data_IF_262498392377
#
_entry.id   IF_262498392377
#
_cell.length_a   1.000
_cell.length_b   1.000
_cell.length_c   1.000
_cell.angle_alpha   90.00
_cell.angle_beta   90.00
_cell.angle_gamma   90.00
#
_symmetry.space_group_name_H-M   'P 1'
#
loop_
_entity.id
_entity.type
_entity.pdbx_description
1 polymer ?
#
# COMPACT_ATOMS: atom_id res chain seq x y z
N UNK A 1 33.68 2.92 -1.32
CA UNK A 1 33.62 1.00 -1.69
C UNK A 1 32.38 1.16 -2.58
N UNK A 2 32.51 1.28 -3.58
CA UNK A 2 31.62 0.75 -4.96
C UNK A 2 30.25 -0.82 -4.35
N UNK A 3 28.89 0.28 -3.92
CA UNK A 3 27.85 -0.89 -3.56
C UNK A 3 28.19 -2.28 -5.46
N UNK A 4 28.12 -3.68 -4.87
CA UNK A 4 28.38 -4.47 -5.76
C UNK A 4 26.41 -4.49 -6.10
N UNK A 5 26.77 -3.92 -7.16
CA UNK A 5 24.65 -3.80 -8.22
C UNK A 5 24.77 -5.66 -8.49
N UNK A 6 23.88 -6.22 -7.27
CA UNK A 6 23.46 -7.55 -7.37
C UNK A 6 22.67 -7.23 -8.47
N UNK A 7 22.96 -8.13 -9.61
CA UNK A 7 22.60 -8.34 -10.86
C UNK A 7 21.65 -9.84 -10.52
N UNK A 8 20.41 -9.29 -10.54
CA UNK A 8 19.67 -10.89 -10.93
C UNK A 8 20.00 -11.36 -12.52
N UNK A 9 20.43 -12.28 -12.55
CA UNK A 9 21.00 -13.18 -14.11
C UNK A 9 19.51 -13.85 -14.30
N UNK A 10 19.08 -14.17 -14.00
CA UNK A 10 17.61 -14.77 -13.89
C UNK A 10 16.50 -13.97 -14.74
N UNK A 11 16.54 -12.81 -14.60
CA UNK A 11 15.78 -11.95 -15.48
C UNK A 11 16.41 -11.65 -16.80
N UNK A 12 17.81 -12.10 -17.23
CA UNK A 12 18.21 -12.32 -18.60
C UNK A 12 17.50 -13.54 -19.33
N UNK A 13 17.46 -14.57 -18.24
CA UNK A 13 17.40 -16.31 -19.02
C UNK A 13 15.29 -16.55 -19.05
N UNK A 14 14.71 -15.32 -18.77
CA UNK A 14 13.22 -15.81 -18.95
C UNK A 14 13.02 -14.77 -20.30
N UNK A 15 12.38 -15.70 -21.37
CA UNK A 15 11.95 -14.73 -22.45
C UNK A 15 10.35 -14.36 -22.72
N UNK A 16 10.71 -13.63 -21.26
CA UNK A 16 8.91 -13.00 -20.81
C UNK A 16 8.98 -11.84 -22.10
N UNK A 17 7.62 -11.92 -22.49
CA UNK A 17 7.15 -11.02 -23.32
C UNK A 17 5.45 -10.85 -22.77
N UNK A 18 4.92 -9.20 -22.31
CA UNK A 18 3.93 -8.51 -22.31
C UNK A 18 2.65 -9.27 -22.80
N UNK A 19 1.96 -9.61 -22.84
CA UNK A 19 0.85 -9.60 -23.45
C UNK A 19 0.26 -9.07 -24.69
N UNK A 20 -0.05 -9.35 -25.80
CA UNK A 20 0.14 -8.62 -27.11
C UNK A 20 -1.05 -7.15 -26.89
N UNK A 21 -2.10 -7.62 -26.28
CA UNK A 21 -3.49 -6.29 -26.28
C UNK A 21 -2.76 -5.49 -25.07
N UNK A 22 -1.56 -6.01 -24.13
CA UNK A 22 -1.29 -4.65 -23.81
C UNK A 22 -0.85 -3.08 -24.12
N UNK A 23 -1.02 -2.13 -23.98
CA UNK A 23 -1.01 -0.99 -24.24
C UNK A 23 0.81 -0.20 -24.28
N UNK A 24 1.41 -0.99 -23.47
CA UNK A 24 2.75 -0.71 -23.16
C UNK A 24 3.65 -2.18 -23.05
N UNK A 25 4.11 -2.14 -23.55
CA UNK A 25 5.47 -2.98 -24.34
C UNK A 25 6.76 -3.34 -24.53
N UNK A 26 7.45 -2.08 -23.83
CA UNK A 26 8.91 -2.02 -24.52
C UNK A 26 9.62 -2.72 -23.37
N UNK A 27 10.47 -3.39 -23.60
CA UNK A 27 11.07 -4.70 -23.06
C UNK A 27 12.58 -4.06 -22.39
N UNK A 28 12.88 -3.02 -22.84
CA UNK A 28 14.21 -2.12 -22.69
C UNK A 28 13.86 -1.81 -21.19
N UNK A 29 12.80 -0.80 -20.94
CA UNK A 29 11.93 0.26 -19.66
C UNK A 29 11.92 -1.64 -18.79
N UNK A 30 11.13 -2.69 -19.08
CA UNK A 30 10.65 -3.62 -17.84
C UNK A 30 12.21 -4.19 -17.56
N UNK A 31 13.04 -4.46 -18.38
CA UNK A 31 14.87 -5.28 -17.40
C UNK A 31 14.84 -3.90 -16.97
N UNK A 32 15.19 -2.77 -17.65
CA UNK A 32 15.55 -1.76 -16.53
C UNK A 32 14.89 -1.44 -14.99
N UNK A 33 13.74 -1.57 -14.85
CA UNK A 33 12.92 -1.43 -14.04
C UNK A 33 12.77 -2.42 -12.77
N UNK A 34 13.12 -3.50 -13.39
CA UNK A 34 13.23 -5.10 -13.14
C UNK A 34 14.68 -5.23 -12.19
N UNK A 35 15.62 -4.60 -12.71
CA UNK A 35 16.63 -4.67 -12.19
C UNK A 35 16.82 -3.26 -10.99
N UNK A 36 15.51 -2.48 -10.45
CA UNK A 36 15.93 -1.78 -9.55
C UNK A 36 15.93 -2.59 -8.16
N UNK A 37 16.90 -2.31 -7.52
CA UNK A 37 17.20 -3.00 -6.14
C UNK A 37 16.35 -2.75 -5.01
N UNK A 38 15.97 -3.60 -3.96
CA UNK A 38 14.75 -3.53 -3.08
C UNK A 38 15.02 -2.25 -2.38
N UNK A 39 16.53 -2.12 -2.03
CA UNK A 39 17.14 -0.88 -1.45
C UNK A 39 16.33 0.36 -2.18
N UNK A 40 16.41 0.55 -3.21
CA UNK A 40 16.11 1.64 -3.86
C UNK A 40 14.24 2.06 -4.65
N UNK A 41 13.45 0.69 -4.10
CA UNK A 41 12.26 0.90 -4.31
C UNK A 41 11.57 1.44 -3.80
N UNK A 42 11.91 2.45 -2.32
CA UNK A 42 11.46 3.35 -1.85
C UNK A 42 12.69 5.02 -2.49
N UNK A 43 12.92 4.79 -3.07
CA UNK A 43 13.50 6.32 -3.61
C UNK A 43 12.57 6.86 -4.74
N UNK A 44 12.34 8.20 -4.26
CA UNK A 44 10.79 8.20 -5.09
C UNK A 44 11.52 9.26 -5.80
N UNK A 45 10.64 9.17 -7.20
CA UNK A 45 11.29 10.27 -8.47
C UNK A 45 11.09 11.56 -8.22
N UNK A 46 12.33 12.50 -8.63
CA UNK A 46 12.54 13.96 -8.55
C UNK A 46 10.93 14.67 -8.72
N UNK A 47 10.41 15.51 -7.83
CA UNK A 47 9.20 16.31 -8.03
C UNK A 47 8.11 15.33 -7.07
N UNK A 48 8.45 14.24 -6.28
CA UNK A 48 7.17 13.71 -5.59
C UNK A 48 7.32 14.66 -4.61
N UNK A 49 5.71 14.70 -4.26
CA UNK A 49 5.17 15.57 -2.96
C UNK A 49 6.33 15.40 -1.71
N UNK A 50 6.43 16.10 -1.13
CA UNK A 50 6.98 16.04 -0.07
C UNK A 50 6.65 15.03 1.47
N UNK A 51 5.64 14.85 1.22
CA UNK A 51 4.76 13.99 2.51
C UNK A 51 4.03 12.78 2.42
N UNK A 52 4.69 12.67 0.45
CA UNK A 52 4.56 11.15 -0.06
C UNK A 52 5.70 10.28 0.84
N UNK A 53 5.18 9.43 1.56
CA UNK A 53 6.23 8.16 1.97
C UNK A 53 6.01 6.55 1.24
N UNK A 54 6.61 5.67 0.62
CA UNK A 54 6.96 4.84 -0.02
C UNK A 54 8.00 3.92 1.17
N UNK A 55 7.14 2.61 1.72
CA UNK A 55 7.84 1.91 2.87
C UNK A 55 7.11 0.32 2.26
N UNK A 56 8.68 -0.57 2.55
CA UNK A 56 8.67 -1.54 2.41
C UNK A 56 8.25 -2.29 3.93
N UNK A 57 7.24 -3.56 3.99
CA UNK A 57 7.15 -4.31 4.92
C UNK A 57 6.53 -5.55 5.21
N UNK A 58 6.85 -6.66 5.83
CA UNK A 58 6.97 -7.80 5.66
C UNK A 58 5.67 -8.24 5.37
N UNK A 59 5.15 -9.07 4.39
CA UNK A 59 3.61 -9.68 3.90
C UNK A 59 2.84 -9.73 5.13
N UNK A 60 3.17 -10.40 6.54
CA UNK A 60 2.78 -11.07 7.48
C UNK A 60 2.20 -9.83 8.02
N UNK A 61 2.99 -8.48 8.43
CA UNK A 61 3.11 -7.35 9.28
C UNK A 61 2.11 -6.55 8.77
N UNK A 62 1.65 -6.79 6.72
CA UNK A 62 0.83 -5.74 6.28
C UNK A 62 -0.58 -5.19 7.21
N UNK A 63 -1.18 -6.74 6.93
CA UNK A 63 -2.98 -6.37 7.66
C UNK A 63 -2.61 -5.25 8.67
N UNK A 64 -1.69 -5.63 9.77
CA UNK A 64 -1.62 -4.95 10.77
C UNK A 64 -0.96 -3.72 11.19
N UNK A 65 0.25 -2.98 10.16
CA UNK A 65 0.52 -1.85 9.84
C UNK A 65 -0.42 -1.06 9.00
N UNK A 66 -1.22 -1.28 8.51
CA UNK A 66 -2.50 -0.37 7.79
C UNK A 66 -3.81 -0.64 8.93
N UNK A 67 -4.09 -1.46 9.84
CA UNK A 67 -4.91 -1.36 10.95
C UNK A 67 -4.12 -0.15 11.86
N UNK A 68 -3.01 -0.40 12.83
CA UNK A 68 -2.20 0.61 12.91
C UNK A 68 -2.27 2.06 12.55
N UNK A 69 -1.77 2.50 11.23
CA UNK A 69 -1.97 3.26 10.27
C UNK A 69 -3.47 4.12 10.77
N UNK A 70 -4.63 3.44 10.34
CA UNK A 70 -6.11 4.06 10.59
C UNK A 70 -6.52 4.45 11.79
N UNK A 71 -5.87 3.64 12.67
CA UNK A 71 -6.03 3.66 14.38
C UNK A 71 -5.28 4.86 14.64
N UNK A 72 -3.87 4.84 13.98
CA UNK A 72 -3.10 6.28 14.55
C UNK A 72 -3.94 7.66 13.83
N UNK A 73 -4.22 7.48 12.62
CA UNK A 73 -5.08 8.63 11.65
C UNK A 73 -6.41 9.28 12.41
N UNK A 74 -7.17 8.08 12.82
CA UNK A 74 -8.33 8.72 13.62
C UNK A 74 -8.44 9.10 14.63
N UNK A 75 -7.69 8.44 15.74
CA UNK A 75 -6.62 8.98 16.68
C UNK A 75 -6.55 10.88 16.94
N UNK A 76 -5.42 10.90 15.98
CA UNK A 76 -4.90 11.98 15.96
C UNK A 76 -6.13 13.00 15.24
N UNK A 77 -6.97 12.80 14.35
CA UNK A 77 -8.06 13.74 13.91
C UNK A 77 -8.88 14.04 15.17
N UNK A 78 -9.18 13.15 15.93
CA UNK A 78 -10.02 13.47 17.49
C UNK A 78 -8.80 14.38 18.34
N UNK A 79 -7.65 13.98 18.35
CA UNK A 79 -6.68 14.95 19.37
C UNK A 79 -7.20 16.40 18.76
N UNK A 80 -6.68 16.72 17.47
CA UNK A 80 -7.03 18.01 16.68
C UNK A 80 -8.23 18.26 16.83
N UNK A 81 -9.08 17.62 17.22
CA UNK A 81 -10.69 18.12 16.84
C UNK A 81 -11.14 18.24 15.65
N UNK A 82 -10.20 17.71 14.72
CA UNK A 82 -10.90 17.53 12.80
C UNK A 82 -12.13 16.22 13.05
N UNK A 83 -13.07 16.33 11.91
CA UNK A 83 -13.15 15.20 10.93
C UNK A 83 -12.18 14.54 10.22
N UNK A 84 -12.44 12.99 10.74
CA UNK A 84 -11.70 12.36 9.36
C UNK A 84 -12.69 11.60 8.49
N UNK A 85 -11.91 11.47 7.20
CA UNK A 85 -12.74 11.60 6.41
C UNK A 85 -11.80 10.38 5.48
N UNK A 86 -12.29 8.86 5.60
CA UNK A 86 -11.41 7.54 5.12
C UNK A 86 -12.44 7.50 3.79
N UNK A 87 -11.28 6.78 2.60
CA UNK A 87 -11.85 6.14 1.46
C UNK A 87 -11.20 4.84 1.84
N UNK A 88 -11.32 3.35 1.45
CA UNK A 88 -10.86 2.59 2.03
C UNK A 88 -11.64 1.42 1.02
N UNK A 89 -10.19 0.55 0.64
CA UNK A 89 -10.63 -0.17 -0.45
C UNK A 89 -11.49 -1.87 -0.02
N UNK A 90 -12.66 -2.33 -0.40
CA UNK A 90 -13.07 -3.19 0.10
C UNK A 90 -12.31 -4.80 0.70
N UNK A 91 -11.27 -5.09 -0.27
CA UNK A 91 -10.09 -6.10 -0.13
C UNK A 91 -9.14 -5.31 0.53
N UNK A 92 -8.17 -5.90 1.67
CA UNK A 92 -8.36 -6.91 2.49
C UNK A 92 -9.26 -7.25 3.58
N UNK A 93 -9.23 -7.99 4.00
CA UNK A 93 -10.68 -8.15 5.06
C UNK A 93 -10.27 -7.81 6.55
N UNK A 94 -8.57 -8.13 6.70
CA UNK A 94 -8.59 -8.59 8.12
C UNK A 94 -8.07 -7.43 8.85
N UNK A 95 -7.19 -6.69 8.19
CA UNK A 95 -7.20 -5.01 8.82
C UNK A 95 -8.52 -4.55 9.52
N UNK A 96 -9.49 -4.70 8.97
CA UNK A 96 -10.75 -4.15 9.68
C UNK A 96 -11.00 -4.63 11.33
N UNK A 97 -11.01 -6.28 11.22
CA UNK A 97 -11.34 -6.69 12.74
C UNK A 97 -10.15 -6.23 13.68
N UNK A 98 -8.67 -6.40 13.08
CA UNK A 98 -7.79 -5.58 13.80
C UNK A 98 -8.04 -4.22 14.45
N UNK A 99 -8.31 -3.03 13.43
CA UNK A 99 -9.14 -2.09 13.44
C UNK A 99 -9.89 -1.78 14.90
N UNK A 100 -11.18 -2.57 14.56
CA UNK A 100 -11.96 -2.77 15.64
C UNK A 100 -11.96 -2.73 16.43
N UNK A 101 -11.26 -4.69 16.84
CA UNK A 101 -10.01 -4.75 18.30
C UNK A 101 -9.49 -3.76 18.93
N UNK A 102 -8.74 -3.15 18.17
CA UNK A 102 -7.89 -1.73 18.61
C UNK A 102 -8.77 -0.43 19.20
N UNK A 103 -9.70 -0.26 18.27
CA UNK A 103 -10.53 1.15 19.01
C UNK A 103 -11.50 0.56 19.78
N UNK A 104 -12.16 -0.96 20.19
CA UNK A 104 -12.85 -1.49 20.99
C UNK A 104 -12.01 -1.39 22.51
N UNK A 105 -10.92 -1.72 22.63
CA UNK A 105 -9.93 -1.81 23.61
C UNK A 105 -9.27 -0.71 23.99
N UNK A 106 -9.35 0.46 23.49
CA UNK A 106 -8.83 1.46 23.24
C UNK A 106 -10.09 2.55 23.84
N UNK A 107 -11.41 1.60 23.75
CA UNK A 107 -12.68 3.01 23.58
C UNK A 107 -12.53 4.35 23.07
N UNK A 108 -11.68 4.39 21.86
CA UNK A 108 -11.91 5.77 20.85
C UNK A 108 -13.43 5.95 20.44
N UNK A 109 -13.90 6.87 20.72
CA UNK A 109 -14.79 7.00 20.36
C UNK A 109 -14.71 7.73 18.65
N UNK A 110 -15.69 7.22 17.83
CA UNK A 110 -15.60 7.38 16.29
C UNK A 110 -17.12 8.28 15.51
N UNK A 111 -17.36 9.31 16.65
CA UNK A 111 -18.23 10.35 16.21
C UNK A 111 -17.61 11.15 15.29
N UNK A 112 -16.84 11.35 15.03
CA UNK A 112 -15.83 12.13 13.76
C UNK A 112 -15.76 11.32 13.08
N UNK A 113 -15.70 10.21 12.86
CA UNK A 113 -15.20 9.56 11.56
C UNK A 113 -16.13 9.46 10.64
N UNK A 114 -15.97 9.39 9.34
CA UNK A 114 -16.46 9.30 8.30
C UNK A 114 -15.96 7.95 7.29
N UNK A 115 -16.46 7.14 7.11
CA UNK A 115 -15.93 5.82 6.43
C UNK A 115 -16.89 5.89 4.72
N UNK A 116 -15.85 5.77 3.97
CA UNK A 116 -16.63 5.38 2.61
C UNK A 116 -15.68 4.09 2.05
N UNK A 117 -16.41 2.96 1.58
CA UNK A 117 -15.43 1.86 0.71
C UNK A 117 -15.89 2.21 -0.70
N UNK A 118 -14.20 2.20 -1.07
CA UNK A 118 -13.34 2.77 -2.67
C UNK A 118 -14.70 2.07 -3.78
N UNK A 119 -14.69 0.39 -3.46
CA UNK A 119 -16.04 -0.17 -4.05
C UNK A 119 -16.56 -1.34 -3.26
N UNK A 120 -17.47 -2.20 -3.93
CA UNK A 120 -18.11 -3.33 -3.18
C UNK A 120 -18.84 -4.55 -4.51
N UNK A 121 -18.82 -5.46 -3.57
CA UNK A 121 -19.10 -6.80 -4.48
C UNK A 121 -20.42 -6.69 -5.01
N UNK A 122 -20.63 -5.93 -5.93
CA UNK A 122 -22.49 -6.03 -6.66
C UNK A 122 -22.54 -7.94 -6.89
N UNK A 123 -22.58 -8.52 -6.20
CA UNK A 123 -23.56 -9.61 -5.92
C UNK A 123 -25.02 -9.73 -5.42
N UNK A 124 -25.38 -9.94 -5.96
CA UNK A 124 -26.95 -10.60 -5.10
C UNK A 124 -26.70 -12.10 -4.26
N UNK A 125 -26.82 -11.50 -3.22
CA UNK A 125 -27.14 -12.13 -1.71
C UNK A 125 -28.31 -13.60 -2.37
N UNK A 126 -27.85 -14.68 -1.91
CA UNK A 126 -29.24 -15.70 -2.58
C UNK A 126 -30.14 -15.30 -1.37
#
# INVERSE_FOLDING_TARGET
>A
MAKKTVRNPDLDLIDFQPARFLAFRDMEVCKKVAAIPKADLCRLPRGTHRGFKAVIRPVKDFHFQMALDMLARIRQALEEGKQFVGVFPTGPIFQYQMLADMVNALRLPLHHVHYFSMDEYAGHQP
#
